data_IF_707106207888
#
_entry.id   IF_707106207888
#
_cell.length_a   1.000
_cell.length_b   1.000
_cell.length_c   1.000
_cell.angle_alpha   90.00
_cell.angle_beta   90.00
_cell.angle_gamma   90.00
#
_symmetry.space_group_name_H-M   'P 1'
#
loop_
_entity.id
_entity.type
_entity.pdbx_description
1 polymer ?
#
# COMPACT_ATOMS: atom_id res chain seq x y z
N UNK A 1 14.43 -2.60 8.93
CA UNK A 1 13.37 -3.18 8.59
C UNK A 1 12.58 -2.36 8.30
N UNK A 2 10.91 -3.02 7.42
CA UNK A 2 10.58 -2.09 6.48
C UNK A 2 9.43 -1.45 7.71
N UNK A 3 8.88 -0.57 7.43
CA UNK A 3 7.83 0.87 8.44
C UNK A 3 6.78 1.57 7.72
N UNK A 4 5.76 1.07 7.90
CA UNK A 4 4.94 2.68 7.33
C UNK A 4 5.36 3.86 8.17
N UNK A 5 5.93 4.57 7.16
CA UNK A 5 5.87 5.86 8.41
C UNK A 5 4.62 6.97 7.71
N UNK A 6 3.73 6.73 7.00
CA UNK A 6 2.67 7.62 6.70
C UNK A 6 1.74 6.94 6.27
N UNK A 7 0.24 7.32 6.96
CA UNK A 7 -1.15 6.58 6.04
C UNK A 7 -2.27 7.73 6.26
N UNK A 8 -3.14 8.28 5.23
CA UNK A 8 -3.52 9.49 5.50
C UNK A 8 -4.67 8.63 3.92
N UNK A 9 -6.15 9.16 5.11
CA UNK A 9 -7.19 9.18 4.16
C UNK A 9 -8.00 10.32 4.25
N UNK A 10 -8.38 10.59 2.49
CA UNK A 10 -9.84 11.76 2.38
C UNK A 10 -10.80 10.98 2.48
N UNK A 11 -12.16 11.13 3.04
CA UNK A 11 -13.38 10.89 2.86
C UNK A 11 -13.98 11.01 1.64
N UNK A 12 -13.48 12.31 0.94
CA UNK A 12 -14.83 13.49 0.33
C UNK A 12 -13.49 12.68 -1.03
N UNK A 13 -12.41 12.05 -1.11
CA UNK A 13 -12.22 11.72 -2.35
C UNK A 13 -11.47 10.68 -2.76
N UNK A 14 -11.59 9.41 -1.27
CA UNK A 14 -11.40 8.14 -1.32
C UNK A 14 -10.15 8.28 -1.88
N UNK A 15 -9.18 9.01 -1.32
CA UNK A 15 -7.65 8.49 -1.60
C UNK A 15 -7.30 8.35 -0.59
N UNK A 16 -6.19 7.41 -0.18
CA UNK A 16 -4.78 7.11 0.41
C UNK A 16 -3.91 7.15 0.42
N UNK A 17 -3.42 7.93 1.06
CA UNK A 17 -1.91 7.86 1.03
C UNK A 17 -0.80 7.43 1.66
N UNK A 18 -0.48 6.49 1.17
CA UNK A 18 0.31 5.36 1.82
C UNK A 18 2.17 5.67 1.58
N UNK A 19 2.83 5.99 2.83
CA UNK A 19 4.57 6.06 2.52
C UNK A 19 4.65 4.94 3.75
N UNK A 20 6.14 4.36 3.46
CA UNK A 20 7.03 3.75 3.98
C UNK A 20 8.93 3.88 3.82
N UNK A 21 9.21 3.32 4.64
CA UNK A 21 11.17 3.62 4.53
C UNK A 21 11.24 2.34 3.68
N UNK A 22 12.24 2.81 2.39
CA UNK A 22 12.43 1.98 1.28
C UNK A 22 13.83 1.93 1.06
N UNK A 23 14.36 0.93 0.55
CA UNK A 23 15.73 0.82 -0.06
C UNK A 23 15.91 1.08 -1.59
N UNK A 24 16.50 2.14 -1.60
CA UNK A 24 16.67 2.34 -3.19
C UNK A 24 17.36 1.09 -4.22
N UNK A 25 16.83 1.38 -5.47
CA UNK A 25 16.94 0.22 -6.28
C UNK A 25 15.69 -1.15 -5.93
N UNK A 26 15.54 -1.27 -4.20
CA UNK A 26 14.44 -2.01 -4.91
C UNK A 26 12.72 -1.93 -4.93
N UNK A 27 12.11 -3.05 -5.09
CA UNK A 27 10.36 -3.27 -5.44
C UNK A 27 9.73 -3.36 -4.28
N UNK A 28 8.54 -3.09 -4.40
CA UNK A 28 7.91 -3.50 -3.27
C UNK A 28 6.19 -3.43 -3.84
N UNK A 29 5.41 -3.93 -3.01
CA UNK A 29 3.82 -4.64 -3.58
C UNK A 29 3.12 -4.36 -1.51
N UNK A 30 2.14 -3.82 -2.60
CA UNK A 30 1.02 -3.03 -1.55
C UNK A 30 0.01 -4.30 -1.53
N UNK A 31 -0.19 -4.25 -0.37
CA UNK A 31 -1.42 -5.76 0.18
C UNK A 31 -2.56 -5.07 1.03
N UNK A 32 -3.48 -5.30 0.27
CA UNK A 32 -4.75 -5.40 1.29
C UNK A 32 -5.53 -6.16 1.91
N UNK A 33 -6.53 -6.34 3.21
CA UNK A 33 -6.69 -7.34 3.92
C UNK A 33 -8.14 -6.57 4.06
N UNK A 34 -9.25 -7.67 4.23
CA UNK A 34 -10.59 -7.05 4.76
C UNK A 34 -10.68 -7.84 6.58
N UNK A 35 -10.09 -8.50 6.88
CA UNK A 35 -9.84 -9.59 7.92
C UNK A 35 -8.55 -9.35 8.70
N UNK A 36 -7.63 -8.71 8.28
CA UNK A 36 -6.20 -8.71 8.96
C UNK A 36 -6.06 -10.45 9.06
N UNK A 37 -6.54 -11.46 8.27
CA UNK A 37 -6.08 -13.12 7.78
C UNK A 37 -5.77 -13.40 6.82
N UNK A 38 -6.29 -12.43 5.82
CA UNK A 38 -6.32 -13.12 4.47
C UNK A 38 -5.57 -11.71 4.00
N UNK A 39 -4.05 -11.62 3.58
CA UNK A 39 -3.12 -10.82 2.94
C UNK A 39 -3.20 -11.22 1.31
N UNK A 40 -3.61 -12.18 0.62
CA UNK A 40 -3.27 -12.76 -0.74
C UNK A 40 -4.07 -11.60 -1.72
N UNK A 41 -4.30 -10.52 -1.77
CA UNK A 41 -4.91 -9.29 -2.39
C UNK A 41 -3.82 -8.62 -2.59
N UNK A 42 -3.32 -8.90 -3.82
CA UNK A 42 -2.08 -7.43 -4.05
C UNK A 42 -3.52 -6.00 -4.58
N UNK A 43 -2.99 -5.06 -4.12
CA UNK A 43 -3.35 -3.84 -4.32
C UNK A 43 -2.52 -3.36 -5.76
N UNK A 44 -1.59 -3.19 -5.45
CA UNK A 44 -0.28 -2.72 -6.60
C UNK A 44 0.95 -3.31 -6.17
N UNK A 45 1.83 -4.08 -7.54
CA UNK A 45 2.74 -4.49 -7.29
C UNK A 45 4.26 -3.98 -8.39
N UNK A 46 5.24 -4.54 -8.09
CA UNK A 46 6.58 -3.74 -9.11
C UNK A 46 6.47 -2.28 -9.32
N UNK A 47 6.26 -1.53 -7.61
CA UNK A 47 6.44 0.02 -7.03
C UNK A 47 7.82 -0.32 -6.88
N UNK A 48 8.43 0.94 -8.15
CA UNK A 48 10.20 1.04 -7.63
C UNK A 48 10.44 1.78 -6.97
N UNK A 49 11.33 1.73 -5.78
CA UNK A 49 11.47 2.47 -4.64
C UNK A 49 11.80 4.35 -5.42
N UNK A 50 11.69 4.91 -4.48
CA UNK A 50 11.77 6.47 -4.91
C UNK A 50 13.06 6.61 -4.25
N UNK A 51 13.73 6.00 -3.64
CA UNK A 51 15.01 5.87 -2.51
C UNK A 51 14.81 5.96 -1.06
N UNK A 52 15.33 6.64 0.30
CA UNK A 52 15.19 5.74 1.25
C UNK A 52 13.81 6.23 2.02
N UNK A 53 12.89 6.93 1.06
CA UNK A 53 11.34 6.86 1.77
C UNK A 53 10.62 6.75 -0.01
N UNK A 54 9.92 5.88 0.11
CA UNK A 54 8.59 5.65 -1.02
C UNK A 54 7.68 6.44 -0.96
N UNK A 55 6.21 6.75 -1.19
CA UNK A 55 5.33 6.90 -1.41
C UNK A 55 3.82 6.92 -2.73
N UNK A 56 2.97 6.52 -2.48
CA UNK A 56 2.22 6.10 -3.13
C UNK A 56 0.72 6.62 -2.71
N UNK A 57 -0.11 7.43 -3.74
CA UNK A 57 -1.59 7.59 -3.79
C UNK A 57 -2.50 6.59 -4.01
N UNK A 58 -3.09 6.43 -3.69
CA UNK A 58 -4.66 5.26 -5.06
C UNK A 58 -5.76 6.14 -4.04
N UNK A 59 -7.20 5.37 -5.17
CA UNK A 59 -7.82 5.89 -4.98
C UNK A 59 -8.80 4.46 -4.55
N UNK A 60 -9.74 4.53 -3.54
CA UNK A 60 -10.43 2.98 -3.30
C UNK A 60 -11.38 2.56 -3.85
N UNK A 61 -12.29 3.56 -4.85
CA UNK A 61 -13.28 2.92 -5.48
C UNK A 61 -12.70 2.59 -6.81
N UNK A 62 -11.74 3.03 -7.02
CA UNK A 62 -10.62 2.31 -8.33
C UNK A 62 -10.62 0.55 -8.22
N UNK A 63 -10.59 0.34 -6.82
CA UNK A 63 -10.76 -1.10 -6.82
C UNK A 63 -12.00 -1.59 -5.95
N UNK A 64 -13.05 -0.80 -6.06
CA UNK A 64 -13.97 -1.62 -5.21
C UNK A 64 -13.84 -1.41 -3.85
N UNK A 65 -12.92 -1.08 -3.13
CA UNK A 65 -13.00 -1.16 -1.68
C UNK A 65 -13.72 0.29 -0.58
N UNK A 66 -13.89 1.33 -1.44
CA UNK A 66 -14.90 2.31 -0.96
C UNK A 66 -15.82 2.04 0.23
N UNK A 67 -16.46 1.16 -0.50
CA UNK A 67 -18.06 0.50 -0.16
C UNK A 67 -17.85 -0.53 1.21
N UNK A 68 -16.71 -1.20 1.77
CA UNK A 68 -16.33 -1.86 2.48
C UNK A 68 -16.13 -1.08 4.50
N UNK A 69 -16.85 -1.73 4.93
CA UNK A 69 -16.43 -1.17 6.82
C UNK A 69 -15.20 -0.58 7.37
N UNK A 70 -13.88 -1.76 6.68
CA UNK A 70 -12.52 -1.42 6.96
C UNK A 70 -11.84 -2.08 5.90
N UNK A 71 -10.98 -1.75 5.71
CA UNK A 71 -9.77 -2.28 4.60
C UNK A 71 -8.26 -2.04 5.52
N UNK A 72 -7.34 -3.19 5.71
CA UNK A 72 -6.32 -3.00 6.10
C UNK A 72 -5.48 -2.94 5.12
N UNK A 73 -3.45 -2.34 4.95
CA UNK A 73 -2.63 -2.42 4.18
C UNK A 73 -1.54 -2.57 4.58
N UNK A 74 -0.84 -3.60 3.79
CA UNK A 74 0.65 -3.89 4.13
C UNK A 74 1.15 -3.53 3.10
N UNK A 75 2.76 -3.31 3.00
CA UNK A 75 3.71 -3.14 2.23
C UNK A 75 5.03 -4.13 2.36
N UNK A 76 4.86 -4.85 1.66
CA UNK A 76 6.11 -6.20 1.13
C UNK A 76 7.03 -5.55 0.40
N UNK A 77 8.52 -6.45 0.78
CA UNK A 77 9.19 -5.91 -0.32
C UNK A 77 9.17 -7.28 -1.52
N UNK A 78 9.62 -7.10 -2.52
CA UNK A 78 9.10 -7.41 -3.39
C UNK A 78 10.71 -8.61 -3.81
N UNK A 79 11.16 -9.58 -3.71
CA UNK A 79 11.95 -10.55 -3.87
C UNK A 79 11.87 -11.10 -4.61
N UNK A 80 11.19 -11.52 -5.66
CA UNK A 80 11.04 -12.30 -6.82
C UNK A 80 12.13 -12.49 -7.82
N UNK A 81 12.96 -11.33 -7.63
CA UNK A 81 14.07 -11.53 -8.59
C UNK A 81 15.30 -12.82 -8.29
#
# INVERSE_FOLDING_TARGET
>A
PLSITEIAYSKDTKNVILGWNSIPGAAYIIKYSTDLVNWDNDLDDGITSDGDTTSRTFTLSDFGLDSLPMVFFRVERDDTN
#
